data_IF_373771474873
#
_entry.id   IF_373771474873
#
_cell.length_a   1.000
_cell.length_b   1.000
_cell.length_c   1.000
_cell.angle_alpha   90.00
_cell.angle_beta   90.00
_cell.angle_gamma   90.00
#
_symmetry.space_group_name_H-M   'P 1'
#
loop_
_entity.id
_entity.type
_entity.pdbx_description
1 polymer ?
#
# COMPACT_ATOMS: atom_id res chain seq x y z
N UNK A 1 -6.67 17.24 -0.13
CA UNK A 1 -6.42 16.35 0.45
C UNK A 1 -6.48 16.19 1.63
N UNK A 2 -7.64 15.35 2.76
CA UNK A 2 -7.81 15.12 4.25
C UNK A 2 -6.54 14.47 4.72
N UNK A 3 -6.00 13.39 4.10
CA UNK A 3 -5.63 12.11 4.43
C UNK A 3 -3.37 12.50 4.45
N UNK A 4 -3.37 13.00 5.11
CA UNK A 4 -1.65 13.14 5.16
C UNK A 4 -1.29 13.25 6.83
N UNK A 5 -0.29 12.03 6.89
CA UNK A 5 0.18 11.89 7.71
C UNK A 5 1.81 12.07 7.52
N UNK A 6 2.48 12.77 9.20
CA UNK A 6 3.98 13.29 8.83
C UNK A 6 4.66 13.91 7.41
N UNK A 7 3.62 14.76 6.54
CA UNK A 7 3.98 15.12 5.79
C UNK A 7 3.43 13.82 4.49
N UNK A 8 3.10 12.65 4.55
CA UNK A 8 2.95 11.51 3.31
C UNK A 8 1.53 11.82 2.88
N UNK A 9 1.37 11.98 1.78
CA UNK A 9 0.07 11.57 1.81
C UNK A 9 -1.03 10.80 1.14
N UNK A 10 -1.81 10.18 1.34
CA UNK A 10 -2.40 8.69 0.81
C UNK A 10 -3.66 9.29 0.01
N UNK A 11 -3.81 8.81 -1.62
CA UNK A 11 -4.92 9.04 -2.21
C UNK A 11 -6.27 8.44 -1.68
N UNK A 12 -7.53 9.06 -2.79
CA UNK A 12 -8.66 8.99 -1.74
C UNK A 12 -8.49 7.62 -2.92
N UNK A 13 -8.86 6.09 -2.29
CA UNK A 13 -9.66 5.13 -2.61
C UNK A 13 -11.23 4.46 -2.71
N UNK A 14 -11.56 4.44 -3.67
CA UNK A 14 -12.57 3.54 -3.82
C UNK A 14 -13.06 2.10 -4.00
N UNK A 15 -12.16 1.79 -3.45
CA UNK A 15 -12.42 0.43 -2.59
C UNK A 15 -12.92 -0.58 -4.06
N UNK A 16 -13.01 -0.42 -5.06
CA UNK A 16 -13.21 -0.88 -6.48
C UNK A 16 -12.53 -0.70 -7.77
N UNK A 17 -12.81 -1.69 -8.91
CA UNK A 17 -12.27 -1.86 -10.04
C UNK A 17 -12.20 -0.70 -10.45
N UNK A 18 -10.66 -0.16 -11.10
CA UNK A 18 -10.78 0.72 -12.11
C UNK A 18 -11.25 1.41 -13.08
N UNK A 19 -12.09 2.62 -12.69
CA UNK A 19 -12.72 3.27 -13.95
C UNK A 19 -12.06 4.22 -14.78
N UNK A 20 -12.14 5.31 -15.47
CA UNK A 20 -12.06 6.85 -15.85
C UNK A 20 -11.99 7.89 -14.51
N UNK A 21 -12.71 7.73 -14.04
CA UNK A 21 -12.75 8.80 -12.54
C UNK A 21 -11.08 8.41 -11.35
N UNK A 22 -10.90 7.17 -11.73
CA UNK A 22 -9.66 7.02 -10.72
C UNK A 22 -8.56 7.76 -11.57
N UNK A 23 -8.59 7.56 -12.90
CA UNK A 23 -7.57 8.42 -13.52
C UNK A 23 -7.51 10.22 -12.86
N UNK A 24 -8.73 10.80 -12.93
CA UNK A 24 -8.97 12.47 -12.89
C UNK A 24 -8.49 12.46 -11.15
N UNK A 25 -8.83 11.43 -10.16
CA UNK A 25 -8.96 11.16 -9.21
C UNK A 25 -7.03 11.40 -8.63
N UNK A 26 -6.75 10.45 -9.47
CA UNK A 26 -5.06 10.18 -8.92
C UNK A 26 -4.01 11.69 -9.20
N UNK A 27 -4.89 12.12 -10.76
CA UNK A 27 -4.22 13.41 -11.16
C UNK A 27 -4.34 14.37 -10.37
N UNK A 28 -5.41 14.73 -9.88
CA UNK A 28 -5.51 15.66 -8.93
C UNK A 28 -5.06 15.37 -7.32
N UNK A 29 -4.54 14.55 -6.96
CA UNK A 29 -3.95 14.43 -6.13
C UNK A 29 -2.67 14.48 -6.22
N UNK A 30 -1.77 13.75 -7.21
CA UNK A 30 -0.53 14.37 -8.04
C UNK A 30 -0.76 16.12 -7.85
N UNK A 31 -1.56 16.66 -8.20
CA UNK A 31 -1.43 17.86 -8.10
C UNK A 31 -1.59 18.99 -6.84
N UNK A 32 -2.40 18.17 -6.44
CA UNK A 32 -1.65 18.78 -4.38
C UNK A 32 -1.10 18.39 -3.87
N UNK A 33 -0.18 17.04 -4.23
CA UNK A 33 0.83 17.31 -3.39
C UNK A 33 2.02 17.72 -3.99
N UNK A 34 2.06 18.36 -5.10
CA UNK A 34 2.96 19.03 -5.75
C UNK A 34 3.00 20.95 -5.36
N UNK A 35 1.24 20.91 -5.23
CA UNK A 35 0.45 22.14 -4.85
C UNK A 35 1.15 22.83 -3.04
N UNK A 36 1.19 21.70 -2.27
CA UNK A 36 1.03 21.90 -0.90
C UNK A 36 2.03 21.28 -0.75
N UNK A 37 3.38 20.85 -0.93
CA UNK A 37 5.03 20.26 -1.16
C UNK A 37 4.49 19.42 -0.01
N UNK A 38 3.55 18.27 -0.11
CA UNK A 38 3.66 16.89 0.39
C UNK A 38 5.23 16.07 0.11
N UNK A 39 5.84 15.40 1.18
CA UNK A 39 6.73 14.33 0.75
C UNK A 39 6.73 13.62 0.19
N UNK A 40 5.39 12.64 -0.39
CA UNK A 40 5.15 11.83 -1.22
C UNK A 40 3.87 11.56 -1.17
N UNK A 41 2.97 11.01 -2.32
CA UNK A 41 2.04 10.20 -2.48
C UNK A 41 1.89 8.88 -2.21
N UNK A 42 0.81 8.07 -1.57
CA UNK A 42 0.76 6.23 -1.11
C UNK A 42 -0.12 6.79 -2.44
N UNK A 43 -0.61 5.32 -2.47
CA UNK A 43 -1.85 5.07 -3.58
C UNK A 43 -1.67 3.65 -3.17
N UNK A 44 -3.00 2.97 -3.07
CA UNK A 44 -3.25 1.59 -2.87
C UNK A 44 -3.35 1.10 -4.52
N UNK A 45 -2.51 -0.20 -4.59
CA UNK A 45 -2.09 -0.67 -5.92
C UNK A 45 -3.64 -1.21 -6.14
N UNK A 46 -4.03 -1.53 -7.83
CA UNK A 46 -5.52 -1.58 -8.10
C UNK A 46 -5.37 -3.15 -7.92
N UNK A 47 -7.45 -3.42 -7.36
CA UNK A 47 -7.36 -5.07 -7.17
C UNK A 47 -7.08 -5.84 -8.18
N UNK A 48 -7.00 -5.02 -9.62
CA UNK A 48 -7.03 -5.80 -10.94
C UNK A 48 -5.47 -6.73 -10.64
N UNK A 49 -4.77 -5.74 -9.83
CA UNK A 49 -3.39 -6.20 -9.78
C UNK A 49 -3.03 -7.31 -8.42
N UNK A 50 -3.68 -6.91 -7.51
CA UNK A 50 -3.48 -7.57 -6.20
C UNK A 50 -4.29 -8.83 -6.52
N UNK A 51 -5.84 -8.70 -7.06
CA UNK A 51 -6.20 -9.88 -7.06
C UNK A 51 -6.74 -10.50 -8.33
N UNK A 52 -6.13 -11.14 -9.43
CA UNK A 52 -6.60 -11.08 -10.71
C UNK A 52 -6.96 -12.33 -11.04
N UNK A 53 -7.67 -13.32 -10.24
CA UNK A 53 -8.51 -14.04 -10.07
C UNK A 53 -9.80 -13.73 -9.81
N UNK A 54 -10.13 -12.70 -9.31
CA UNK A 54 -11.35 -12.05 -8.87
C UNK A 54 -11.74 -10.94 -9.77
N UNK A 55 -10.46 -10.43 -10.19
CA UNK A 55 -10.95 -8.90 -11.14
C UNK A 55 -10.30 -9.39 -12.57
N UNK A 56 -10.39 -9.64 -13.19
CA UNK A 56 -9.44 -10.35 -14.30
C UNK A 56 -9.00 -9.24 -15.16
N UNK A 57 -9.52 -8.16 -15.48
CA UNK A 57 -8.72 -7.27 -16.14
C UNK A 57 -7.48 -6.53 -15.65
N UNK A 58 -6.54 -7.32 -15.40
CA UNK A 58 -4.63 -6.93 -15.05
C UNK A 58 -4.43 -6.03 -15.85
N UNK A 59 -4.86 -6.02 -16.93
CA UNK A 59 -3.91 -4.92 -18.20
C UNK A 59 -4.82 -3.20 -17.69
N UNK A 60 -5.76 -3.21 -17.53
CA UNK A 60 -6.39 -2.21 -16.54
C UNK A 60 -5.55 -1.71 -15.44
N UNK A 61 -5.56 -2.45 -14.50
CA UNK A 61 -4.74 -1.77 -13.42
C UNK A 61 -3.13 -1.96 -14.13
N UNK A 62 -2.53 -2.48 -14.76
CA UNK A 62 -0.96 -2.23 -15.48
C UNK A 62 -1.43 -0.99 -16.15
N UNK A 63 -2.24 -0.37 -16.48
CA UNK A 63 -1.99 0.79 -17.58
C UNK A 63 -2.45 2.19 -16.58
N UNK A 64 -3.23 1.54 -15.32
CA UNK A 64 -3.39 2.95 -14.35
C UNK A 64 -1.98 3.16 -13.15
N UNK A 65 -1.24 2.15 -13.68
CA UNK A 65 0.15 1.98 -12.37
C UNK A 65 0.60 3.35 -13.59
N UNK A 66 0.92 2.31 -14.98
CA UNK A 66 1.74 3.18 -15.75
C UNK A 66 1.41 4.43 -15.75
N UNK A 67 -0.02 5.24 -16.27
CA UNK A 67 -0.37 6.37 -15.79
C UNK A 67 0.65 7.19 -14.35
N UNK A 68 0.60 6.92 -13.84
CA UNK A 68 0.45 7.30 -12.09
C UNK A 68 1.77 7.70 -12.39
N UNK A 69 3.11 6.83 -12.85
CA UNK A 69 4.57 6.38 -13.02
C UNK A 69 5.12 7.44 -13.87
N UNK A 70 4.24 7.86 -14.91
CA UNK A 70 4.03 8.99 -15.99
C UNK A 70 3.88 10.42 -15.27
N UNK A 71 2.86 10.52 -14.46
CA UNK A 71 2.26 11.83 -13.89
C UNK A 71 3.40 11.64 -12.75
N UNK A 72 3.98 11.01 -12.00
CA UNK A 72 4.91 11.14 -11.57
C UNK A 72 6.38 11.58 -11.52
N UNK A 73 6.79 11.26 -12.81
CA UNK A 73 7.86 12.12 -13.27
C UNK A 73 7.62 13.50 -14.11
N UNK A 74 6.28 13.79 -14.54
CA UNK A 74 6.08 15.04 -14.91
C UNK A 74 5.88 15.96 -13.96
N UNK A 75 4.86 15.87 -12.76
CA UNK A 75 5.47 16.91 -11.56
C UNK A 75 6.13 16.51 -10.66
N UNK A 76 7.52 15.67 -10.89
CA UNK A 76 8.45 15.78 -9.83
C UNK A 76 7.96 15.19 -8.42
N UNK A 77 7.06 14.50 -8.24
CA UNK A 77 7.16 14.08 -7.02
C UNK A 77 7.65 12.68 -6.54
N UNK A 78 7.44 12.18 -5.53
CA UNK A 78 7.64 10.62 -4.90
C UNK A 78 5.49 10.05 -4.66
N UNK A 79 6.00 9.12 -5.62
CA UNK A 79 4.78 8.21 -5.35
C UNK A 79 5.17 6.72 -5.22
N UNK A 80 4.55 6.24 -4.03
CA UNK A 80 4.42 4.86 -3.65
C UNK A 80 3.33 4.08 -3.99
N UNK A 81 3.43 2.85 -4.43
CA UNK A 81 2.27 1.96 -4.47
C UNK A 81 2.08 0.93 -3.37
N UNK A 82 0.81 0.86 -3.01
CA UNK A 82 0.52 0.23 -1.29
C UNK A 82 0.03 -0.83 -1.35
N UNK A 83 0.46 -2.28 -1.00
CA UNK A 83 -0.19 -3.24 -0.53
C UNK A 83 -1.71 -2.81 -0.33
N UNK A 84 -3.38 -3.18 -0.55
CA UNK A 84 -4.11 -3.21 0.16
C UNK A 84 -4.57 -4.23 0.33
N UNK A 85 -4.96 -4.73 1.17
CA UNK A 85 -6.58 -6.02 1.24
C UNK A 85 -7.37 -5.24 0.35
N UNK A 86 -8.62 -6.16 -0.17
CA UNK A 86 -9.65 -5.78 -0.44
C UNK A 86 -10.61 -6.47 0.22
N UNK A 87 -10.95 -4.87 1.17
CA UNK A 87 -12.19 -5.49 2.24
C UNK A 87 -13.68 -4.66 1.47
N UNK A 88 -14.10 -5.29 2.55
CA UNK A 88 -15.84 -4.80 1.52
C UNK A 88 -16.24 -3.40 2.23
N UNK A 89 -16.89 -2.74 1.41
CA UNK A 89 -16.95 -1.49 1.65
C UNK A 89 -17.96 -1.32 3.03
N UNK A 90 -17.35 -0.03 3.67
CA UNK A 90 -18.29 -0.13 4.74
C UNK A 90 -18.11 -1.01 5.94
N UNK A 91 -17.10 -1.97 5.65
CA UNK A 91 -16.51 -2.93 6.83
C UNK A 91 -14.81 -3.12 6.77
N UNK A 92 -15.17 -3.25 8.31
CA UNK A 92 -13.34 -3.62 8.51
C UNK A 92 -13.00 -5.20 7.89
N UNK A 93 -13.91 -5.80 7.38
CA UNK A 93 -14.02 -7.41 6.97
C UNK A 93 -13.29 -7.43 5.57
N UNK A 94 -12.57 -8.46 5.28
CA UNK A 94 -12.14 -8.40 4.32
C UNK A 94 -13.01 -9.20 3.42
N UNK A 95 -12.99 -9.14 1.73
CA UNK A 95 -13.72 -9.36 0.80
C UNK A 95 -12.79 -10.49 0.18
N UNK A 96 -11.51 -10.24 -0.37
CA UNK A 96 -10.78 -11.11 -1.05
C UNK A 96 -9.76 -11.53 -0.11
N UNK A 97 -8.92 -12.28 0.20
CA UNK A 97 -7.43 -12.45 0.89
C UNK A 97 -6.38 -11.73 0.11
N UNK A 98 -5.26 -12.23 0.52
CA UNK A 98 -4.20 -11.06 0.69
C UNK A 98 -3.28 -10.57 -1.18
N UNK A 99 -3.05 -10.02 -1.28
CA UNK A 99 -2.20 -9.01 -2.29
C UNK A 99 -1.33 -10.07 -3.07
N UNK A 100 -1.97 -10.82 -3.98
CA UNK A 100 -0.93 -11.57 -5.33
C UNK A 100 0.39 -10.57 -5.30
N UNK A 101 1.43 -10.74 -4.58
CA UNK A 101 2.63 -10.18 -5.18
C UNK A 101 3.01 -10.64 -6.62
N UNK A 102 3.03 -11.42 -7.54
CA UNK A 102 3.75 -11.74 -8.51
C UNK A 102 3.44 -10.77 -9.74
N UNK A 103 2.37 -10.52 -9.61
CA UNK A 103 1.45 -9.22 -10.70
C UNK A 103 2.13 -7.91 -10.62
N UNK A 104 2.27 -7.50 -9.17
CA UNK A 104 3.22 -6.28 -9.41
C UNK A 104 4.40 -5.77 -9.93
N UNK A 105 4.13 -5.21 -11.15
CA UNK A 105 5.54 -4.75 -11.77
C UNK A 105 6.81 -4.85 -10.68
N UNK A 106 7.96 -5.03 -11.36
CA UNK A 106 8.94 -5.01 -10.29
C UNK A 106 9.96 -3.18 -11.14
N UNK A 107 9.30 -2.60 -11.57
CA UNK A 107 10.12 -1.65 -11.85
C UNK A 107 9.13 -0.27 -11.11
N UNK A 108 8.28 -0.02 -10.07
CA UNK A 108 7.35 0.52 -9.37
C UNK A 108 8.18 0.90 -8.12
N UNK A 109 8.10 1.98 -7.44
CA UNK A 109 8.50 2.03 -5.89
C UNK A 109 7.56 1.40 -5.26
N UNK A 110 7.43 1.07 -4.17
CA UNK A 110 6.12 0.07 -2.79
C UNK A 110 6.30 1.11 -2.05
N UNK A 111 5.04 1.24 -1.73
CA UNK A 111 4.39 1.32 0.22
C UNK A 111 4.36 0.05 0.22
N UNK A 112 5.22 -0.66 1.60
CA UNK A 112 4.79 -1.71 2.15
C UNK A 112 4.25 -1.21 3.70
N UNK A 113 2.73 -1.99 3.59
CA UNK A 113 1.69 -1.95 4.49
C UNK A 113 1.54 -2.61 5.63
N UNK A 114 2.40 -3.15 6.83
CA UNK A 114 2.41 -3.59 7.60
C UNK A 114 0.90 -4.42 8.19
N UNK A 115 0.40 -3.89 8.09
CA UNK A 115 -1.00 -4.22 8.87
C UNK A 115 -2.06 -4.92 7.90
N UNK A 116 -2.33 -4.68 6.86
CA UNK A 116 -2.70 -5.57 5.49
C UNK A 116 -2.14 -6.53 5.55
N UNK A 117 -1.03 -7.24 5.62
CA UNK A 117 -0.18 -8.14 5.17
C UNK A 117 -0.45 -9.22 6.59
N UNK A 118 -0.85 -8.64 7.53
CA UNK A 118 -1.41 -9.38 8.91
C UNK A 118 -2.89 -10.03 8.92
N UNK A 119 -3.75 -9.06 7.66
CA UNK A 119 -4.87 -9.72 8.10
C UNK A 119 -5.39 -10.96 7.16
N UNK A 120 -5.93 -11.95 8.01
CA UNK A 120 -6.46 -13.18 7.34
C UNK A 120 -5.23 -14.54 7.36
N UNK A 121 -4.10 -14.28 8.09
CA UNK A 121 -3.10 -14.77 8.93
C UNK A 121 -3.81 -15.76 10.08
N UNK A 122 -2.81 -17.34 9.97
CA UNK A 122 -3.49 -17.98 11.16
C UNK A 122 -3.19 -17.47 12.64
N UNK A 123 -2.12 -16.70 12.99
CA UNK A 123 -1.13 -17.02 13.70
C UNK A 123 0.11 -15.59 13.90
N UNK A 124 0.74 -15.02 14.94
CA UNK A 124 1.57 -13.39 15.19
C UNK A 124 2.67 -14.49 13.92
N UNK A 125 3.15 -15.83 14.30
CA UNK A 125 4.17 -15.86 13.43
C UNK A 125 4.35 -16.33 12.07
N UNK A 126 3.09 -16.58 11.71
CA UNK A 126 2.68 -16.77 10.27
C UNK A 126 2.69 -14.39 9.56
N UNK A 127 2.60 -14.14 10.20
CA UNK A 127 2.16 -12.63 9.98
C UNK A 127 3.64 -12.01 9.64
N UNK A 128 4.29 -12.55 10.58
CA UNK A 128 5.63 -12.52 10.62
C UNK A 128 6.23 -12.85 9.21
N UNK A 129 6.02 -14.45 9.23
CA UNK A 129 7.20 -15.03 7.95
C UNK A 129 6.26 -13.90 6.53
N UNK A 130 5.39 -14.08 6.65
CA UNK A 130 5.28 -13.22 5.12
C UNK A 130 5.49 -12.06 5.38
N UNK A 131 5.18 -10.78 6.33
CA UNK A 131 6.53 -9.88 6.14
C UNK A 131 7.76 -10.02 5.77
N UNK A 132 9.04 -10.72 6.67
CA UNK A 132 10.26 -11.14 6.35
C UNK A 132 10.24 -12.27 4.31
N UNK A 133 8.95 -12.52 3.97
CA UNK A 133 9.17 -12.93 2.61
C UNK A 133 9.00 -11.84 1.85
N UNK A 134 7.99 -11.67 1.78
CA UNK A 134 7.95 -10.16 1.31
C UNK A 134 9.00 -9.49 1.07
N UNK A 135 9.80 -9.08 1.92
CA UNK A 135 10.57 -8.22 1.98
C UNK A 135 12.59 -8.84 1.32
N UNK A 136 11.98 -10.13 1.66
CA UNK A 136 13.25 -10.77 0.68
C UNK A 136 12.86 -10.55 -0.74
N UNK A 137 11.46 -10.93 -1.15
CA UNK A 137 11.58 -11.23 -2.57
C UNK A 137 11.00 -9.48 -3.41
N UNK A 138 10.86 -8.66 -2.07
CA UNK A 138 10.85 -7.00 -3.05
C UNK A 138 11.10 -5.53 -2.14
N UNK A 139 12.34 -6.20 -1.19
CA UNK A 139 13.23 -5.04 -0.43
C UNK A 139 13.62 -4.46 -0.91
N UNK A 140 14.13 -4.25 -2.18
CA UNK A 140 14.81 -3.41 -3.11
C UNK A 140 13.75 -2.14 -3.28
N UNK A 141 12.51 -2.67 -3.89
CA UNK A 141 11.15 -1.92 -4.37
C UNK A 141 10.51 -1.15 -3.22
N UNK A 142 10.66 -1.57 -2.32
CA UNK A 142 9.96 -0.60 -0.58
C UNK A 142 10.71 0.03 -0.45
N UNK A 143 9.93 1.33 -0.89
CA UNK A 143 11.11 2.72 -0.18
C UNK A 143 9.98 3.25 0.92
N UNK A 144 8.86 3.35 1.14
CA UNK A 144 7.97 3.89 1.95
C UNK A 144 7.13 2.53 2.93
N UNK A 145 6.96 2.65 4.06
CA UNK A 145 6.76 2.06 4.88
C UNK A 145 5.51 2.68 5.77
N UNK A 146 4.48 1.93 5.79
CA UNK A 146 3.19 2.06 6.66
C UNK A 146 3.51 1.21 7.76
N UNK A 147 3.82 1.54 9.26
CA UNK A 147 3.76 0.75 10.29
C UNK A 147 2.68 0.63 11.39
N UNK A 148 2.11 -1.01 11.30
CA UNK A 148 1.15 -0.66 12.76
C UNK A 148 1.04 -2.00 12.65
N UNK A 149 0.54 -2.60 13.58
CA UNK A 149 0.03 -4.35 14.00
C UNK A 149 -1.65 -3.93 13.75
N UNK A 150 -2.25 -4.86 13.78
CA UNK A 150 -3.61 -5.20 13.78
C UNK A 150 -3.81 -6.88 14.52
N UNK A 151 -5.17 -6.62 14.73
CA UNK A 151 -5.53 -7.88 15.56
C UNK A 151 -6.15 -9.81 15.05
N UNK A 152 -5.06 -9.52 13.68
CA UNK A 152 -5.62 -10.53 12.00
C UNK A 152 -6.31 -10.50 11.88
N UNK A 153 -7.44 -9.80 12.36
CA UNK A 153 -8.86 -9.96 11.62
C UNK A 153 -9.33 -8.63 10.78
N UNK A 154 -9.22 -7.48 11.80
CA UNK A 154 -9.31 -6.17 11.10
C UNK A 154 -8.30 -5.17 11.38
N UNK A 155 -8.23 -4.15 10.63
CA UNK A 155 -7.42 -3.07 10.14
C UNK A 155 -7.58 -1.90 11.65
N UNK A 156 -6.88 -2.29 12.42
CA UNK A 156 -7.33 -1.87 13.43
C UNK A 156 -5.89 -1.09 14.11
N UNK A 157 -5.00 -0.66 13.61
CA UNK A 157 -3.50 -0.23 13.43
C UNK A 157 -3.19 0.17 15.29
N UNK A 158 -3.04 -0.62 15.55
CA UNK A 158 -2.24 -1.20 16.56
C UNK A 158 -1.27 -0.28 16.68
N UNK A 159 -0.35 -0.54 17.80
CA UNK A 159 0.89 0.08 18.36
C UNK A 159 1.98 -1.59 17.75
N UNK A 160 2.51 -1.16 17.48
CA UNK A 160 3.80 -2.37 17.42
C UNK A 160 4.27 -3.09 18.63
N UNK A 161 4.52 -4.30 18.65
CA UNK A 161 5.12 -5.44 19.72
C UNK A 161 5.13 -6.62 19.27
N UNK A 162 3.60 -7.02 19.07
CA UNK A 162 3.52 -8.72 19.25
C UNK A 162 4.31 -9.16 17.61
N UNK A 163 3.68 -8.74 16.46
CA UNK A 163 4.38 -9.31 15.22
C UNK A 163 5.43 -8.13 14.83
N UNK A 164 5.65 -7.33 15.04
CA UNK A 164 6.53 -6.49 14.81
C UNK A 164 7.34 -6.48 15.86
N UNK A 165 8.54 -6.83 15.72
CA UNK A 165 9.56 -7.15 17.45
C UNK A 165 10.77 -6.04 17.03
N UNK A 166 11.37 -5.18 17.82
CA UNK A 166 12.43 -3.99 18.04
C UNK A 166 13.09 -5.04 16.59
N UNK A 167 13.94 -6.14 16.71
CA UNK A 167 14.42 -6.79 15.64
C UNK A 167 14.34 -6.38 14.33
N UNK A 168 12.74 -6.65 14.16
CA UNK A 168 12.42 -6.67 12.68
C UNK A 168 12.02 -5.18 12.03
N UNK A 169 11.64 -4.10 13.32
CA UNK A 169 11.24 -3.29 12.95
C UNK A 169 12.33 -2.78 12.05
N UNK A 170 13.72 -2.45 12.72
CA UNK A 170 15.79 -2.00 12.51
C UNK A 170 15.52 -2.77 11.37
N UNK A 171 15.28 -4.11 10.55
CA UNK A 171 14.93 -4.49 9.34
C UNK A 171 14.10 -3.94 8.18
N UNK A 172 12.92 -3.55 8.78
CA UNK A 172 12.12 -2.68 7.53
C UNK A 172 12.46 -1.38 7.61
N UNK A 173 12.94 -0.56 8.52
CA UNK A 173 13.57 0.49 8.58
C UNK A 173 14.59 0.80 7.83
N UNK A 174 15.35 -0.14 7.54
CA UNK A 174 16.59 0.29 7.15
C UNK A 174 16.65 0.69 5.93
N UNK A 175 17.39 2.14 5.13
CA UNK A 175 17.40 2.53 4.10
C UNK A 175 15.86 3.15 3.62
N UNK A 176 14.89 3.21 4.66
CA UNK A 176 13.27 3.44 3.57
C UNK A 176 13.13 4.68 4.67
N UNK A 177 11.70 5.00 4.42
CA UNK A 177 11.17 6.16 4.88
C UNK A 177 9.67 5.47 5.72
N UNK A 178 9.35 5.53 6.51
CA UNK A 178 8.02 5.26 7.25
C UNK A 178 7.45 5.99 7.74
N UNK A 179 6.06 5.53 8.38
CA UNK A 179 5.22 5.84 9.55
C UNK A 179 4.56 5.34 10.63
N UNK A 180 4.40 5.93 11.24
CA UNK A 180 3.82 4.88 12.50
C UNK A 180 2.35 4.97 12.39
N UNK A 181 1.44 4.12 11.68
CA UNK A 181 0.17 4.43 11.37
C UNK A 181 -0.77 4.75 13.25
N UNK A 182 -1.76 5.48 12.89
CA UNK A 182 -2.28 5.61 14.31
C UNK A 182 -4.11 5.44 13.98
N UNK A 183 -4.50 4.82 14.74
CA UNK A 183 -6.34 4.73 14.24
C UNK A 183 -6.90 5.74 15.32
#
# INVERSE_FOLDING_TARGET
>A
MRNAQDNHAHADSRYKEIGWLDYVILLQNIIEVRLYSYTSLNVHLPFEVQHPSRYPHLKKGLMFIRFGERMKRIFNIRLYWENAPAQNYGTWDLKNGQTQWEHIPKTIDLCLDTGHVMLEVRSVEEARRNIVKILKKRGKQIKHLHIHENDLLHDTHNPIGKVITKKLLAVLIDNRTYIFEKG
#
